data_IF_194162961231
#
_entry.id   IF_194162961231
#
_cell.length_a   1.000
_cell.length_b   1.000
_cell.length_c   1.000
_cell.angle_alpha   90.00
_cell.angle_beta   90.00
_cell.angle_gamma   90.00
#
_symmetry.space_group_name_H-M   'P 1'
#
loop_
_entity.id
_entity.type
_entity.pdbx_description
1 polymer ?
#
# COMPACT_ATOMS: atom_id res chain seq x y z
N UNK A 1 -13.47 18.70 -23.60
CA UNK A 1 -11.92 18.06 -22.86
C UNK A 1 -13.10 16.71 -22.64
N UNK A 2 -12.48 15.45 -22.75
CA UNK A 2 -13.09 14.11 -22.62
C UNK A 2 -12.99 13.67 -21.38
N UNK A 3 -13.35 12.79 -20.98
CA UNK A 3 -13.10 12.19 -19.22
C UNK A 3 -12.25 11.75 -18.84
N UNK A 4 -11.05 11.27 -20.10
CA UNK A 4 -10.00 10.48 -19.58
C UNK A 4 -8.81 11.58 -19.68
N UNK A 5 -9.04 12.90 -20.90
CA UNK A 5 -8.16 13.69 -20.70
C UNK A 5 -8.33 14.31 -18.87
N UNK A 6 -9.07 14.40 -18.57
CA UNK A 6 -9.26 15.21 -17.26
C UNK A 6 -8.31 14.23 -16.15
N UNK A 7 -8.96 13.06 -16.60
CA UNK A 7 -8.18 12.33 -14.96
C UNK A 7 -6.49 12.03 -15.65
N UNK A 8 -6.12 12.25 -16.85
CA UNK A 8 -4.35 12.17 -17.18
C UNK A 8 -3.88 13.48 -16.40
N UNK A 9 -4.58 14.45 -17.12
CA UNK A 9 -4.36 15.83 -16.36
C UNK A 9 -3.72 15.95 -14.37
N UNK A 10 -4.82 15.19 -14.28
CA UNK A 10 -5.39 15.43 -12.45
C UNK A 10 -3.91 14.32 -12.63
N UNK A 11 -3.56 13.74 -12.47
CA UNK A 11 -2.93 12.12 -12.61
C UNK A 11 -1.38 13.24 -12.44
N UNK A 12 -1.00 13.76 -13.64
CA UNK A 12 0.41 14.31 -13.87
C UNK A 12 0.31 15.09 -12.51
N UNK A 13 -0.49 16.07 -12.48
CA UNK A 13 -0.55 17.05 -11.49
C UNK A 13 -0.14 16.31 -10.02
N UNK A 14 -0.56 15.21 -9.46
CA UNK A 14 -0.51 14.66 -8.50
C UNK A 14 0.34 14.14 -8.20
N UNK A 15 1.79 13.59 -9.27
CA UNK A 15 3.05 13.34 -9.33
C UNK A 15 4.20 14.23 -9.83
N UNK A 16 3.42 15.43 -9.56
CA UNK A 16 4.30 16.59 -9.83
C UNK A 16 5.33 16.51 -9.00
N UNK A 17 4.68 16.82 -7.17
CA UNK A 17 5.25 16.66 -6.05
C UNK A 17 6.67 15.95 -5.68
N UNK A 18 7.45 15.60 -5.34
CA UNK A 18 8.35 14.72 -5.02
C UNK A 18 8.23 14.19 -4.05
N UNK A 19 7.52 14.63 -2.90
CA UNK A 19 7.05 13.29 -1.72
C UNK A 19 6.22 12.21 -2.25
N UNK A 20 5.15 12.48 -3.58
CA UNK A 20 4.48 11.21 -4.10
C UNK A 20 4.81 10.07 -4.60
N UNK A 21 6.24 10.64 -5.45
CA UNK A 21 7.20 9.74 -5.98
C UNK A 21 7.89 8.60 -5.05
N UNK A 22 9.06 9.64 -4.06
CA UNK A 22 8.87 9.31 -2.94
C UNK A 22 8.35 8.09 -2.04
N UNK A 23 7.04 8.07 -1.62
CA UNK A 23 6.68 7.69 -0.57
C UNK A 23 5.67 6.70 -1.58
N UNK A 24 5.74 6.51 -3.23
CA UNK A 24 5.38 5.35 -3.85
C UNK A 24 6.68 4.35 -4.09
N UNK A 25 8.02 5.01 -4.27
CA UNK A 25 9.50 3.87 -4.62
C UNK A 25 9.84 3.62 -2.54
N UNK A 26 9.18 4.36 -1.57
CA UNK A 26 9.54 3.82 -0.43
C UNK A 26 8.58 2.68 0.03
N UNK A 27 7.23 2.54 -0.25
CA UNK A 27 6.48 1.67 0.01
C UNK A 27 7.06 0.13 -1.04
N UNK A 28 7.54 0.08 -2.45
CA UNK A 28 8.09 -0.92 -3.10
C UNK A 28 8.93 -1.60 -2.15
N UNK A 29 10.25 -0.89 -1.70
CA UNK A 29 11.45 -1.18 -1.07
C UNK A 29 11.03 -1.56 -0.08
N UNK A 30 10.51 -0.59 0.95
CA UNK A 30 9.58 -1.72 2.18
C UNK A 30 9.08 -2.82 1.74
N UNK A 31 8.23 -3.10 0.88
CA UNK A 31 8.02 -4.30 0.69
C UNK A 31 8.50 -5.28 0.40
N UNK A 32 9.46 -5.39 -0.59
CA UNK A 32 10.36 -6.44 -1.03
C UNK A 32 11.60 -6.85 0.20
N UNK A 33 11.40 -5.97 1.25
CA UNK A 33 12.71 -6.23 2.15
C UNK A 33 11.75 -6.27 3.25
N UNK A 34 10.91 -5.83 3.12
CA UNK A 34 9.73 -5.78 5.02
C UNK A 34 10.90 -5.38 5.99
N UNK A 35 11.06 -4.12 5.76
CA UNK A 35 12.06 -3.89 6.82
C UNK A 35 11.57 -3.47 8.20
N UNK A 36 11.81 -3.97 8.86
CA UNK A 36 11.60 -3.49 10.63
C UNK A 36 11.97 -2.21 10.27
N UNK A 37 10.80 -1.21 11.20
CA UNK A 37 11.26 0.42 11.65
C UNK A 37 11.43 0.10 12.71
N UNK A 38 10.69 -0.31 13.58
CA UNK A 38 10.38 -0.17 15.15
C UNK A 38 10.17 -1.86 15.40
N UNK A 39 10.95 -2.42 16.39
CA UNK A 39 10.91 -4.00 17.19
C UNK A 39 10.29 -3.55 18.70
N UNK A 40 8.38 -4.14 18.76
CA UNK A 40 7.68 -4.20 19.86
C UNK A 40 7.54 -5.03 20.43
N UNK A 41 8.05 -5.87 21.74
CA UNK A 41 8.00 -6.95 22.12
C UNK A 41 6.32 -7.29 22.60
N UNK A 42 5.73 -6.32 22.53
CA UNK A 42 4.54 -6.21 23.73
C UNK A 42 2.97 -7.56 23.27
N UNK A 43 3.57 -8.23 21.73
CA UNK A 43 2.12 -9.39 21.18
C UNK A 43 3.04 -9.77 20.27
N UNK A 44 4.27 -10.77 20.43
CA UNK A 44 5.19 -11.59 19.59
C UNK A 44 5.52 -10.77 19.20
N UNK A 45 6.38 -11.36 17.73
CA UNK A 45 7.25 -10.66 17.11
C UNK A 45 6.85 -9.94 16.13
N UNK A 46 5.87 -8.73 16.88
CA UNK A 46 5.09 -7.52 16.03
C UNK A 46 5.73 -6.07 15.37
N UNK A 47 6.95 -6.65 14.47
CA UNK A 47 7.67 -5.32 13.90
C UNK A 47 7.11 -3.84 13.39
N UNK A 48 6.93 -3.28 13.51
CA UNK A 48 6.19 -1.68 13.07
C UNK A 48 6.98 -1.89 11.95
N UNK A 49 7.10 -1.55 10.28
CA UNK A 49 7.74 -1.97 9.47
C UNK A 49 7.55 -0.53 8.31
N UNK A 50 8.78 -0.46 7.78
CA UNK A 50 8.91 1.24 7.12
C UNK A 50 7.59 1.12 6.22
N UNK A 51 7.03 0.27 5.83
CA UNK A 51 5.67 0.49 5.24
C UNK A 51 4.17 0.79 5.54
N UNK A 52 4.55 0.57 7.27
CA UNK A 52 3.54 1.37 7.57
C UNK A 52 3.29 3.10 7.69
N UNK A 53 4.81 3.48 8.07
CA UNK A 53 5.20 4.75 7.84
C UNK A 53 4.85 5.48 6.69
N UNK A 54 5.57 4.41 5.68
CA UNK A 54 5.11 5.18 4.22
C UNK A 54 3.41 5.13 4.21
N UNK A 55 2.78 3.97 4.68
CA UNK A 55 1.41 3.84 4.04
C UNK A 55 0.47 5.20 4.54
N UNK A 56 1.24 5.49 5.69
CA UNK A 56 0.42 6.67 6.48
C UNK A 56 0.49 7.86 5.37
N UNK A 57 1.31 7.82 4.89
CA UNK A 57 1.83 8.97 3.50
C UNK A 57 0.71 8.74 2.30
N UNK A 58 0.88 7.52 2.20
CA UNK A 58 0.14 6.99 1.01
C UNK A 58 -1.55 7.38 1.14
N UNK A 59 -2.34 7.26 2.62
CA UNK A 59 -3.64 7.41 3.29
C UNK A 59 -3.91 8.90 2.78
N UNK A 60 -2.25 9.75 2.96
CA UNK A 60 -2.56 11.21 3.52
C UNK A 60 -2.97 11.62 1.63
N UNK A 61 -1.75 11.47 1.28
CA UNK A 61 -2.27 11.60 -0.29
C UNK A 61 -3.25 11.05 -1.10
N UNK A 62 -4.17 9.83 -0.33
CA UNK A 62 -5.59 9.17 -0.93
C UNK A 62 -6.18 10.48 -0.61
N UNK A 63 -6.28 10.86 0.77
CA UNK A 63 -7.48 11.60 1.62
C UNK A 63 -7.54 13.12 0.95
N UNK A 64 -6.25 13.67 0.25
CA UNK A 64 -6.27 14.70 -0.33
C UNK A 64 -6.76 15.09 -1.63
N UNK A 65 -6.99 13.35 -2.47
CA UNK A 65 -7.17 13.42 -3.71
C UNK A 65 -8.50 12.63 -3.73
N UNK A 66 -9.68 12.45 -3.23
CA UNK A 66 -10.39 11.36 -2.95
C UNK A 66 -10.73 10.81 -4.27
N UNK A 67 -11.58 12.20 -4.87
CA UNK A 67 -12.08 12.20 -6.19
C UNK A 67 -11.30 11.46 -7.53
N UNK A 68 -10.35 12.02 -7.55
CA UNK A 68 -9.22 10.77 -8.76
C UNK A 68 -9.17 9.68 -8.33
N UNK A 69 -8.76 9.44 -6.77
CA UNK A 69 -8.53 8.14 -6.74
C UNK A 69 -10.32 7.54 -6.94
N UNK A 70 -11.43 7.84 -6.40
CA UNK A 70 -12.74 7.21 -6.54
C UNK A 70 -12.99 6.84 -8.11
N UNK A 71 -12.66 7.78 -9.12
CA UNK A 71 -12.77 7.35 -10.55
C UNK A 71 -12.24 7.23 -10.92
N UNK A 72 -10.93 6.36 -10.63
CA UNK A 72 -9.96 6.22 -11.57
C UNK A 72 -10.41 4.24 -10.62
N UNK A 73 -10.24 4.31 -9.98
CA UNK A 73 -10.86 2.89 -8.88
C UNK A 73 -12.48 2.60 -10.11
N UNK A 74 -13.07 3.19 -9.95
CA UNK A 74 -14.96 2.83 -10.61
C UNK A 74 -14.55 3.07 -11.98
N UNK A 75 -13.06 3.06 -12.77
CA UNK A 75 -13.19 3.08 -14.24
C UNK A 75 -12.47 1.81 -14.57
N UNK A 76 -11.99 0.72 -13.16
CA UNK A 76 -11.14 -0.42 -13.83
C UNK A 76 -11.78 -1.31 -13.11
N UNK A 77 -12.28 -2.20 -13.52
CA UNK A 77 -13.08 -3.06 -13.27
C UNK A 77 -12.83 -4.15 -11.95
N UNK A 78 -11.26 -4.57 -12.24
CA UNK A 78 -10.39 -5.34 -10.90
C UNK A 78 -10.32 -4.49 -9.90
N UNK A 79 -9.90 -2.98 -10.25
CA UNK A 79 -9.97 -2.19 -8.87
C UNK A 79 -11.20 -1.79 -8.17
N UNK A 80 -12.20 -2.06 -9.00
CA UNK A 80 -13.78 -1.58 -8.13
C UNK A 80 -13.88 -3.06 -7.41
N UNK A 81 -14.09 -3.93 -8.09
CA UNK A 81 -14.48 -5.14 -7.34
C UNK A 81 -13.21 -5.16 -6.02
N UNK A 82 -11.87 -5.24 -6.38
CA UNK A 82 -11.65 -5.36 -5.18
C UNK A 82 -11.23 -4.33 -4.14
N UNK A 83 -11.72 -2.79 -4.52
CA UNK A 83 -12.11 -2.06 -3.32
C UNK A 83 -13.86 -2.43 -3.32
N UNK A 84 -13.99 -2.93 -3.55
CA UNK A 84 -15.86 -3.47 -2.96
C UNK A 84 -15.40 -4.81 -1.83
N UNK A 85 -14.33 -5.50 -1.86
CA UNK A 85 -13.99 -6.38 -1.06
C UNK A 85 -13.55 -5.80 0.48
N UNK A 86 -12.69 -4.95 -0.22
CA UNK A 86 -12.01 -4.30 1.19
C UNK A 86 -13.16 -3.57 2.04
N UNK A 87 -14.19 -3.07 1.44
CA UNK A 87 -15.41 -2.29 2.28
C UNK A 87 -15.60 -3.59 3.02
N UNK A 88 -16.10 -4.57 2.33
CA UNK A 88 -16.63 -5.35 2.80
C UNK A 88 -16.09 -5.94 3.73
N UNK A 89 -14.72 -6.29 3.71
CA UNK A 89 -13.69 -6.50 4.56
C UNK A 89 -13.58 -5.71 6.34
N UNK A 90 -13.60 -4.63 5.60
CA UNK A 90 -13.62 -3.29 6.60
C UNK A 90 -15.51 -3.66 7.53
N UNK A 91 -16.69 -3.89 6.42
CA UNK A 91 -17.90 -3.92 7.45
C UNK A 91 -17.89 -5.59 8.28
N UNK A 92 -16.63 -6.37 8.19
CA UNK A 92 -16.85 -7.32 8.58
C UNK A 92 -16.04 -7.64 10.24
N UNK A 93 -14.93 -6.41 10.57
CA UNK A 93 -14.30 -5.81 11.38
C UNK A 93 -15.23 -5.73 12.64
N UNK A 94 -16.28 -5.06 12.41
CA UNK A 94 -17.47 -5.04 13.17
C UNK A 94 -17.98 -6.25 14.08
N UNK A 95 -18.43 -7.72 13.36
CA UNK A 95 -18.53 -8.47 14.11
C UNK A 95 -17.37 -9.24 14.47
N UNK A 96 -16.00 -9.22 13.87
CA UNK A 96 -14.45 -9.25 14.77
C UNK A 96 -14.68 -8.72 16.15
N UNK A 97 -14.88 -7.63 16.24
CA UNK A 97 -14.81 -6.45 17.29
C UNK A 97 -15.48 -7.11 19.12
N UNK A 98 -17.17 -7.67 17.99
CA UNK A 98 -18.24 -8.17 19.29
C UNK A 98 -18.27 -9.77 19.82
N UNK A 99 -16.91 -10.24 18.89
CA UNK A 99 -16.59 -11.47 19.19
C UNK A 99 -15.15 -11.69 20.01
N UNK A 100 -14.43 -10.60 19.40
CA UNK A 100 -12.82 -10.46 20.61
C UNK A 100 -13.50 -10.15 21.81
N UNK A 101 -14.35 -9.06 22.14
CA UNK A 101 -15.06 -8.49 23.37
C UNK A 101 -15.49 -9.87 23.78
N UNK A 102 -16.40 -10.71 23.41
CA UNK A 102 -17.03 -11.74 23.73
C UNK A 102 -15.83 -12.82 24.42
N UNK A 103 -15.06 -13.21 23.45
CA UNK A 103 -14.32 -13.93 24.23
C UNK A 103 -12.87 -13.31 24.92
N UNK A 104 -13.40 -12.25 25.46
CA UNK A 104 -12.27 -11.33 26.41
C UNK A 104 -10.87 -11.08 26.26
N UNK A 105 -10.48 -11.22 24.79
CA UNK A 105 -9.24 -10.69 23.81
C UNK A 105 -9.22 -9.69 23.26
N UNK A 106 -9.59 -8.87 23.37
CA UNK A 106 -9.44 -7.57 22.48
C UNK A 106 -8.33 -7.27 21.86
N UNK A 107 -7.57 -7.74 22.06
CA UNK A 107 -6.10 -7.75 21.35
C UNK A 107 -5.94 -8.42 19.75
N UNK A 108 -6.88 -9.09 19.85
CA UNK A 108 -6.95 -10.30 18.73
C UNK A 108 -8.16 -9.17 17.45
N UNK A 109 -8.81 -8.01 17.76
CA UNK A 109 -9.74 -6.99 17.34
C UNK A 109 -8.39 -5.84 16.87
N UNK A 110 -7.48 -5.57 17.40
CA UNK A 110 -6.23 -4.84 17.12
C UNK A 110 -5.58 -5.51 15.88
N UNK A 111 -5.00 -6.49 16.11
CA UNK A 111 -3.89 -7.51 15.21
C UNK A 111 -5.05 -7.57 13.89
N UNK A 112 -6.25 -7.52 14.27
CA UNK A 112 -7.02 -7.54 12.42
C UNK A 112 -7.38 -6.29 11.92
N UNK A 113 -7.20 -4.89 12.68
CA UNK A 113 -7.11 -3.56 12.61
C UNK A 113 -6.25 -3.33 11.72
N UNK A 114 -4.70 -3.92 12.25
CA UNK A 114 -3.67 -3.77 11.66
C UNK A 114 -3.34 -4.93 10.10
N UNK A 115 -4.02 -6.29 9.93
CA UNK A 115 -4.34 -6.53 8.89
C UNK A 115 -4.87 -5.76 7.79
N UNK A 116 -6.11 -5.35 7.84
CA UNK A 116 -6.98 -4.30 7.56
C UNK A 116 -6.67 -2.96 7.12
N UNK A 117 -5.45 -2.45 8.04
CA UNK A 117 -4.86 -1.17 7.29
C UNK A 117 -3.77 -1.87 6.71
N UNK A 118 -2.93 -2.81 6.76
CA UNK A 118 -1.88 -3.39 5.49
C UNK A 118 -2.77 -3.38 4.44
N UNK A 119 -3.93 -3.94 3.99
CA UNK A 119 -4.78 -4.14 3.27
C UNK A 119 -5.26 -2.95 2.55
N UNK A 120 -5.73 -2.11 2.86
CA UNK A 120 -6.17 -0.64 2.47
C UNK A 120 -4.60 -0.16 1.69
N UNK A 121 -4.11 -0.05 2.67
CA UNK A 121 -2.17 0.88 2.12
C UNK A 121 -1.56 0.18 0.94
N UNK A 122 -1.63 -1.04 0.64
CA UNK A 122 -1.06 -1.47 -0.68
C UNK A 122 -1.84 -1.45 -1.46
N UNK A 123 -3.38 -1.61 -1.35
CA UNK A 123 -4.30 -1.31 -2.21
C UNK A 123 -4.41 0.17 -2.90
N UNK A 124 -4.40 0.82 -2.25
CA UNK A 124 -4.02 2.71 -2.79
C UNK A 124 -2.64 2.37 -3.23
N UNK A 125 -1.75 2.10 -2.65
CA UNK A 125 -0.29 2.04 -3.41
C UNK A 125 -0.66 1.60 -4.69
N UNK A 126 -1.42 0.06 -5.04
CA UNK A 126 -1.39 -0.66 -6.14
C UNK A 126 -2.52 0.64 -7.02
N UNK A 127 -3.21 1.16 -6.42
CA UNK A 127 -3.84 2.29 -7.21
C UNK A 127 -2.55 3.07 -7.89
N UNK A 128 -2.23 4.10 -7.10
CA UNK A 128 -1.44 5.06 -7.18
C UNK A 128 -0.34 4.68 -8.07
N UNK A 129 0.43 3.18 -8.01
CA UNK A 129 1.30 2.40 -9.33
C UNK A 129 0.76 2.15 -10.29
N UNK A 130 -0.34 2.27 -10.58
CA UNK A 130 -1.21 1.90 -11.83
C UNK A 130 -1.50 3.60 -12.28
N UNK A 131 -1.14 4.88 -11.51
CA UNK A 131 -1.75 5.99 -12.41
C UNK A 131 -0.62 6.15 -12.56
N UNK A 132 1.05 6.21 -11.66
CA UNK A 132 2.12 5.86 -12.20
C UNK A 132 2.38 5.65 -13.79
N UNK A 133 2.45 4.31 -14.05
CA UNK A 133 2.72 3.51 -14.86
C UNK A 133 1.83 3.92 -16.09
N UNK A 134 0.97 4.69 -15.91
CA UNK A 134 0.09 4.88 -17.75
C UNK A 134 0.89 6.01 -18.80
N UNK A 135 2.12 6.57 -18.07
CA UNK A 135 3.09 7.16 -19.04
C UNK A 135 4.14 5.95 -19.67
N UNK A 136 4.20 5.18 -20.48
CA UNK A 136 4.69 4.31 -21.29
C UNK A 136 6.25 4.31 -20.56
N UNK A 137 6.94 5.69 -20.78
CA UNK A 137 8.12 5.61 -20.54
C UNK A 137 8.49 5.38 -18.86
N UNK A 138 7.54 5.42 -18.20
CA UNK A 138 8.04 4.73 -16.62
C UNK A 138 7.95 3.35 -16.18
N UNK A 139 7.81 3.11 -17.20
CA UNK A 139 7.50 0.97 -17.07
C UNK A 139 9.03 0.59 -16.74
N UNK A 140 10.01 1.20 -17.78
CA UNK A 140 11.37 1.20 -18.19
C UNK A 140 12.24 1.00 -16.36
N UNK A 141 11.78 2.34 -15.89
CA UNK A 141 12.45 2.62 -14.59
C UNK A 141 11.26 1.82 -13.28
N UNK A 142 10.18 1.41 -13.63
CA UNK A 142 9.72 0.77 -12.55
C UNK A 142 9.88 -0.95 -12.60
N UNK A 143 10.08 -1.37 -14.00
CA UNK A 143 11.07 -3.02 -13.87
C UNK A 143 12.52 -2.39 -13.53
N UNK A 144 13.06 -1.53 -13.81
CA UNK A 144 14.81 -1.91 -13.35
C UNK A 144 14.23 -1.88 -12.10
N UNK A 145 13.70 -1.01 -11.34
CA UNK A 145 13.58 -0.10 -9.99
C UNK A 145 13.43 -2.15 -9.16
N UNK A 146 12.30 -2.98 -9.62
CA UNK A 146 11.86 -4.19 -9.31
C UNK A 146 13.14 -4.85 -9.88
N UNK A 147 13.39 -5.18 -10.54
CA UNK A 147 14.41 -6.09 -10.60
C UNK A 147 15.90 -5.77 -9.97
N UNK A 148 16.53 -4.53 -9.52
CA UNK A 148 17.19 -4.34 -8.85
C UNK A 148 17.03 -4.71 -7.59
N UNK A 149 16.09 -4.45 -6.87
CA UNK A 149 15.68 -4.82 -5.67
C UNK A 149 15.36 -5.97 -5.69
N UNK A 150 15.25 -7.01 -6.73
CA UNK A 150 15.23 -8.52 -6.85
C UNK A 150 16.24 -9.00 -6.32
N UNK A 151 17.60 -8.40 -7.28
CA UNK A 151 19.15 -8.73 -7.52
C UNK A 151 19.46 -8.69 -5.85
N UNK A 152 19.51 -7.91 -5.45
CA UNK A 152 19.67 -7.08 -3.49
C UNK A 152 19.13 -8.13 -3.07
N UNK A 153 18.41 -8.44 -2.95
CA UNK A 153 17.61 -9.33 -2.33
C UNK A 153 17.87 -10.78 -1.90
N UNK A 154 18.68 -10.90 -3.22
CA UNK A 154 18.85 -12.12 -3.23
C UNK A 154 20.63 -12.68 -3.17
N UNK A 155 21.35 -11.35 -3.24
CA UNK A 155 22.54 -11.00 -2.58
C UNK A 155 22.81 -10.95 -1.20
N UNK A 156 21.39 -10.58 -0.48
CA UNK A 156 21.10 -10.27 1.45
C UNK A 156 20.97 -11.41 1.47
N UNK A 157 20.13 -12.60 1.13
CA UNK A 157 19.80 -13.64 1.73
C UNK A 157 21.39 -14.65 0.90
N UNK A 158 22.13 -14.86 0.11
CA UNK A 158 22.92 -15.37 0.26
C UNK A 158 24.00 -14.94 0.99
N UNK A 159 24.71 -13.54 1.08
CA UNK A 159 25.18 -13.81 2.52
C UNK A 159 24.58 -14.08 3.77
N UNK A 160 23.43 -14.24 4.09
CA UNK A 160 23.08 -14.81 5.07
C UNK A 160 23.21 -16.29 5.50
N UNK A 161 23.43 -16.65 3.88
CA UNK A 161 23.63 -18.52 4.36
C UNK A 161 25.20 -18.88 4.47
N UNK A 162 26.20 -17.84 4.42
CA UNK A 162 27.49 -18.18 4.10
C UNK A 162 27.90 -17.66 5.62
N UNK A 163 27.04 -17.13 6.69
CA UNK A 163 27.53 -17.08 7.77
C UNK A 163 27.04 -17.71 8.84
#
# INVERSE_FOLDING_TARGET
MTKTEYIEKKIEYLFKPLYVKVALVLMVVSYFYNLPALTYSAIGQNELRLYDLAGLVILFIVYNNLKLFTVYIKSKSYFKYLHTFILWAGFTLVFNLVFSLYKARPLWFVQTCLYYYHLLVFFYTAVLMAMYLRKRSRYKYAASLILLLGIAKHFLYFRSMLV
#
